data_IF_873819441340
#
_entry.id   IF_873819441340
#
_cell.length_a   1.000
_cell.length_b   1.000
_cell.length_c   1.000
_cell.angle_alpha   90.00
_cell.angle_beta   90.00
_cell.angle_gamma   90.00
#
_symmetry.space_group_name_H-M   'P 1'
#
loop_
_entity.id
_entity.type
_entity.pdbx_description
1 polymer ?
#
# COMPACT_ATOMS: atom_id res chain seq x y z
N UNK A 1 -10.27 12.41 -30.69
CA UNK A 1 -11.78 12.29 -30.84
C UNK A 1 -11.62 11.32 -29.25
N UNK A 2 -11.89 12.57 -28.10
CA UNK A 2 -12.38 11.73 -26.99
C UNK A 2 -13.03 10.39 -26.92
N UNK A 3 -12.31 9.50 -26.28
CA UNK A 3 -12.11 8.33 -26.13
C UNK A 3 -13.33 7.65 -25.06
N UNK A 4 -14.56 8.31 -24.90
CA UNK A 4 -15.36 7.71 -23.76
C UNK A 4 -16.81 6.94 -24.20
N UNK A 5 -17.58 6.12 -23.16
CA UNK A 5 -18.69 5.54 -23.71
C UNK A 5 -19.19 5.42 -21.99
N UNK A 6 -20.01 5.80 -21.78
CA UNK A 6 -21.67 6.00 -21.76
C UNK A 6 -22.91 4.71 -21.45
N UNK A 7 -22.37 3.59 -20.64
CA UNK A 7 -23.36 2.49 -20.84
C UNK A 7 -24.53 3.05 -20.20
N UNK A 8 -25.72 1.88 -20.63
CA UNK A 8 -27.34 2.02 -20.99
C UNK A 8 -27.61 2.26 -19.24
N UNK A 9 -26.35 1.35 -17.97
CA UNK A 9 -26.75 1.16 -16.87
C UNK A 9 -26.07 2.47 -16.14
N UNK A 10 -25.49 3.20 -17.19
CA UNK A 10 -24.44 4.00 -15.99
C UNK A 10 -23.22 4.21 -15.78
N UNK A 11 -22.26 3.07 -16.00
CA UNK A 11 -21.05 2.69 -16.53
C UNK A 11 -20.27 3.83 -17.54
N UNK A 12 -19.55 4.43 -17.13
CA UNK A 12 -18.67 5.47 -17.83
C UNK A 12 -17.43 5.07 -17.94
N UNK A 13 -17.02 4.77 -19.09
CA UNK A 13 -15.55 4.09 -19.55
C UNK A 13 -14.99 5.17 -19.90
N UNK A 14 -13.56 5.47 -19.48
CA UNK A 14 -12.74 6.61 -20.16
C UNK A 14 -11.76 6.08 -21.00
N UNK A 15 -11.03 6.47 -21.60
CA UNK A 15 -10.14 5.71 -22.29
C UNK A 15 -8.86 6.47 -23.12
N UNK A 16 -7.58 6.75 -22.71
CA UNK A 16 -6.50 7.15 -23.52
C UNK A 16 -6.92 7.24 -24.77
N UNK A 17 -6.64 8.43 -25.22
CA UNK A 17 -6.79 8.69 -27.16
C UNK A 17 -6.29 7.40 -28.04
N UNK A 18 -4.70 7.15 -27.02
CA UNK A 18 -3.81 6.24 -28.29
C UNK A 18 -3.83 6.67 -29.59
N UNK A 19 -3.71 7.77 -29.49
CA UNK A 19 -3.19 8.81 -30.85
C UNK A 19 -1.49 9.03 -31.51
N UNK A 20 -1.35 9.32 -31.85
CA UNK A 20 0.01 9.79 -32.43
C UNK A 20 0.78 10.34 -31.04
N UNK A 21 0.40 10.99 -30.28
CA UNK A 21 1.05 10.94 -28.70
C UNK A 21 0.19 10.02 -28.50
N UNK A 22 1.14 8.73 -27.33
CA UNK A 22 0.36 7.72 -26.18
C UNK A 22 0.48 8.08 -24.67
N UNK A 23 1.07 9.56 -24.84
CA UNK A 23 0.87 10.31 -23.54
C UNK A 23 -0.68 10.97 -23.29
N UNK A 24 -1.63 10.52 -22.44
CA UNK A 24 -2.63 11.06 -22.15
C UNK A 24 -2.97 11.94 -20.93
N UNK A 25 -3.09 13.07 -21.12
CA UNK A 25 -3.61 13.66 -20.15
C UNK A 25 -5.50 13.44 -20.14
N UNK A 26 -5.62 12.92 -19.06
CA UNK A 26 -7.10 12.59 -18.35
C UNK A 26 -7.45 13.34 -17.53
N UNK A 27 -8.35 13.87 -17.05
CA UNK A 27 -9.42 14.67 -16.17
C UNK A 27 -10.75 14.20 -16.18
N UNK A 28 -10.91 14.01 -14.59
CA UNK A 28 -12.73 13.48 -14.77
C UNK A 28 -12.84 14.37 -13.43
N UNK A 29 -14.19 15.95 -13.53
CA UNK A 29 -14.30 16.12 -12.35
C UNK A 29 -15.63 16.07 -12.29
N UNK A 30 -16.27 15.47 -11.54
CA UNK A 30 -17.48 15.56 -10.33
C UNK A 30 -17.70 17.06 -10.56
N UNK A 31 -18.74 18.11 -10.54
CA UNK A 31 -19.40 18.89 -10.24
C UNK A 31 -20.88 19.01 -10.07
N UNK A 32 -21.38 20.14 -9.77
CA UNK A 32 -22.78 19.90 -9.10
C UNK A 32 -23.95 19.64 -9.83
N UNK A 33 -23.89 19.49 -11.28
CA UNK A 33 -25.13 18.61 -11.95
C UNK A 33 -24.55 17.88 -12.99
N UNK A 34 -22.98 18.17 -13.47
CA UNK A 34 -22.45 16.95 -14.61
C UNK A 34 -21.10 16.81 -14.45
N UNK A 35 -20.55 16.04 -14.52
CA UNK A 35 -18.65 15.07 -14.63
C UNK A 35 -18.59 15.80 -16.10
N UNK A 36 -17.58 16.22 -16.05
CA UNK A 36 -16.96 16.66 -16.98
C UNK A 36 -15.40 15.65 -17.45
N UNK A 37 -15.58 15.31 -18.45
CA UNK A 37 -14.45 14.23 -18.69
C UNK A 37 -13.82 15.07 -19.51
N UNK A 38 -12.62 15.21 -19.12
CA UNK A 38 -11.18 16.09 -20.29
C UNK A 38 -9.83 15.16 -20.71
N UNK A 39 -9.72 14.78 -22.14
CA UNK A 39 -8.55 14.21 -22.22
C UNK A 39 -7.65 14.88 -23.56
N UNK A 40 -7.01 15.53 -23.03
CA UNK A 40 -5.71 15.80 -24.19
C UNK A 40 -6.73 17.50 -23.88
N UNK A 41 -7.57 18.09 -23.73
CA UNK A 41 -7.99 19.36 -23.76
C UNK A 41 -9.09 19.33 -24.35
N UNK A 42 -9.63 18.13 -24.86
CA UNK A 42 -11.14 17.88 -25.60
C UNK A 42 -11.58 17.71 -24.15
N UNK A 43 -12.99 18.30 -24.34
CA UNK A 43 -13.72 18.14 -23.15
C UNK A 43 -15.40 17.69 -23.53
N UNK A 44 -15.90 16.86 -22.73
CA UNK A 44 -17.30 16.56 -22.71
C UNK A 44 -17.87 16.24 -20.89
N UNK A 45 -19.24 17.35 -21.27
CA UNK A 45 -20.23 16.60 -20.26
C UNK A 45 -21.12 16.12 -20.12
N UNK A 46 -21.35 15.23 -18.58
CA UNK A 46 -22.28 13.91 -18.90
C UNK A 46 -23.15 14.35 -17.46
N UNK A 47 -24.27 14.16 -17.94
CA UNK A 47 -25.47 14.39 -16.65
C UNK A 47 -24.98 13.30 -15.87
N UNK A 48 -25.01 14.20 -14.60
CA UNK A 48 -24.02 12.96 -13.37
C UNK A 48 -24.60 11.79 -12.79
N UNK A 49 -26.34 12.63 -12.86
CA UNK A 49 -26.99 11.18 -12.59
C UNK A 49 -27.79 10.27 -13.53
N UNK A 50 -26.78 10.19 -14.47
CA UNK A 50 -26.53 9.08 -15.58
C UNK A 50 -25.16 8.06 -15.60
N UNK A 51 -24.41 8.83 -14.25
CA UNK A 51 -23.58 7.91 -13.67
C UNK A 51 -22.95 7.35 -12.61
N UNK A 52 -23.41 5.85 -12.84
CA UNK A 52 -23.18 5.09 -11.57
C UNK A 52 -21.90 4.76 -11.05
N UNK A 53 -20.80 4.51 -12.13
CA UNK A 53 -19.75 4.48 -11.67
C UNK A 53 -18.45 5.21 -12.90
N UNK A 54 -17.36 5.11 -12.49
CA UNK A 54 -16.31 5.53 -13.49
C UNK A 54 -15.17 4.92 -13.10
N UNK A 55 -14.74 4.23 -14.76
CA UNK A 55 -13.87 3.54 -15.17
C UNK A 55 -12.88 4.11 -15.96
N UNK A 56 -11.52 4.35 -15.48
CA UNK A 56 -10.20 5.31 -16.36
C UNK A 56 -8.99 4.32 -16.26
N UNK A 57 -8.92 3.76 -17.53
CA UNK A 57 -7.32 3.31 -18.54
C UNK A 57 -6.96 4.61 -19.23
N UNK A 58 -5.22 4.61 -18.71
CA UNK A 58 -4.34 5.35 -19.33
C UNK A 58 -4.16 4.77 -20.49
N UNK A 59 -4.01 3.17 -20.49
CA UNK A 59 -3.50 2.38 -21.71
C UNK A 59 -1.87 2.39 -21.62
N UNK A 60 -1.21 2.84 -22.91
CA UNK A 60 -0.05 2.83 -23.02
C UNK A 60 0.42 4.55 -23.09
N UNK A 61 2.10 4.39 -22.58
CA UNK A 61 2.27 5.86 -22.32
C UNK A 61 2.74 6.43 -21.47
N UNK A 62 3.12 7.59 -20.87
CA UNK A 62 3.07 8.16 -19.33
C UNK A 62 2.28 9.20 -19.63
N UNK A 63 1.05 8.60 -19.03
CA UNK A 63 -0.41 9.28 -18.49
C UNK A 63 -0.38 10.00 -17.53
N UNK A 64 -1.00 11.45 -17.43
CA UNK A 64 -1.90 12.31 -16.39
C UNK A 64 -3.09 11.52 -16.22
N UNK A 65 -3.43 10.99 -14.79
CA UNK A 65 -4.90 10.82 -14.41
C UNK A 65 -4.85 11.98 -13.59
N UNK A 66 -6.14 12.85 -13.47
CA UNK A 66 -6.24 13.47 -12.22
C UNK A 66 -8.25 13.51 -12.36
N UNK A 67 -8.36 12.92 -10.91
CA UNK A 67 -9.71 13.01 -10.61
C UNK A 67 -10.12 13.61 -9.28
N UNK A 68 -11.92 13.64 -9.40
CA UNK A 68 -12.37 14.27 -7.99
C UNK A 68 -13.74 13.74 -8.49
N UNK A 69 -14.13 12.68 -8.28
CA UNK A 69 -15.21 12.14 -8.39
C UNK A 69 -16.31 11.28 -6.79
N UNK A 70 -17.19 11.32 -6.74
CA UNK A 70 -17.81 11.41 -5.34
C UNK A 70 -18.51 9.32 -5.57
N UNK A 71 -18.22 9.29 -6.33
CA UNK A 71 -19.05 7.63 -7.03
C UNK A 71 -17.75 6.59 -7.19
N UNK A 72 -18.63 5.50 -7.10
CA UNK A 72 -17.62 4.34 -7.34
C UNK A 72 -17.03 4.24 -8.21
N UNK A 73 -15.20 4.05 -7.90
CA UNK A 73 -14.69 4.27 -9.07
C UNK A 73 -13.30 3.34 -9.36
N UNK A 74 -12.68 2.82 -10.67
CA UNK A 74 -11.45 2.21 -10.70
C UNK A 74 -10.57 3.06 -11.93
N UNK A 75 -9.36 3.16 -11.37
CA UNK A 75 -8.50 3.76 -12.44
C UNK A 75 -7.19 2.94 -12.38
N UNK A 76 -6.46 2.46 -13.89
CA UNK A 76 -5.56 2.21 -14.16
C UNK A 76 -4.86 3.15 -15.01
N UNK A 77 -3.24 3.09 -14.18
CA UNK A 77 -2.27 4.19 -15.30
C UNK A 77 -2.17 3.62 -16.51
N UNK A 78 -2.22 2.28 -17.01
CA UNK A 78 -1.70 1.47 -17.97
C UNK A 78 -0.01 0.91 -17.98
N UNK A 79 0.19 0.59 -19.36
CA UNK A 79 1.71 0.11 -19.70
C UNK A 79 2.45 1.95 -19.43
N UNK A 80 3.57 2.09 -18.83
CA UNK A 80 4.34 3.63 -18.67
C UNK A 80 5.24 4.03 -17.45
N UNK A 81 5.14 4.99 -17.24
CA UNK A 81 5.53 5.99 -16.05
C UNK A 81 4.27 6.93 -15.65
N UNK A 82 3.66 6.45 -14.90
CA UNK A 82 2.25 7.50 -15.00
C UNK A 82 1.73 8.05 -13.61
N UNK A 83 0.94 8.93 -13.73
CA UNK A 83 0.64 9.93 -12.82
C UNK A 83 -0.91 9.99 -12.39
N UNK A 84 -1.43 9.77 -11.56
CA UNK A 84 -2.42 9.65 -10.78
C UNK A 84 -2.82 10.54 -9.76
N UNK A 85 -3.51 11.42 -10.21
CA UNK A 85 -4.10 12.30 -8.91
C UNK A 85 -5.30 12.32 -8.53
N UNK A 86 -5.06 11.91 -7.43
CA UNK A 86 -6.80 11.68 -6.69
C UNK A 86 -7.01 13.29 -5.79
N UNK A 87 -7.74 13.72 -6.10
CA UNK A 87 -7.83 15.34 -5.79
C UNK A 87 -8.78 15.13 -4.79
N UNK A 88 -9.90 13.98 -4.83
CA UNK A 88 -10.88 13.51 -4.68
C UNK A 88 -11.49 12.20 -4.84
N UNK A 89 -11.41 10.91 -4.02
CA UNK A 89 -11.90 9.73 -4.56
C UNK A 89 -12.61 8.72 -3.28
N UNK A 90 -13.72 8.22 -3.80
CA UNK A 90 -15.06 7.79 -2.41
C UNK A 90 -14.18 6.78 -2.19
N UNK A 91 -14.59 6.26 -0.39
CA UNK A 91 -14.47 5.21 0.11
C UNK A 91 -14.60 4.23 -1.30
N UNK A 92 -13.58 2.96 -1.10
CA UNK A 92 -13.66 1.71 -2.15
C UNK A 92 -13.14 1.78 -3.53
N UNK A 93 -13.12 3.14 -3.66
CA UNK A 93 -12.19 3.47 -5.51
C UNK A 93 -10.97 2.66 -5.40
N UNK A 94 -10.46 1.98 -6.68
CA UNK A 94 -9.52 0.95 -6.64
C UNK A 94 -8.65 1.68 -7.79
N UNK A 95 -7.42 1.18 -7.39
CA UNK A 95 -6.10 1.57 -8.43
C UNK A 95 -5.37 0.35 -8.61
N UNK A 96 -5.97 -0.25 -9.95
CA UNK A 96 -5.63 -1.39 -10.27
C UNK A 96 -3.86 -1.51 -10.58
N UNK A 97 -3.54 -2.84 -10.93
CA UNK A 97 -2.12 -2.80 -11.13
C UNK A 97 -1.60 -2.10 -12.37
N UNK A 98 -0.60 -1.52 -12.83
CA UNK A 98 -0.27 -0.88 -14.22
C UNK A 98 1.31 -1.13 -14.07
N UNK A 99 1.66 -0.90 -15.23
CA UNK A 99 3.60 -1.23 -15.75
C UNK A 99 3.99 -0.11 -15.25
N UNK A 100 5.39 0.08 -14.57
CA UNK A 100 6.38 0.95 -14.53
C UNK A 100 6.30 1.24 -13.07
N UNK A 101 6.73 2.63 -12.90
CA UNK A 101 6.81 3.15 -11.70
C UNK A 101 5.87 4.37 -11.41
N UNK A 102 4.63 3.99 -11.51
CA UNK A 102 3.93 5.10 -11.23
C UNK A 102 3.85 5.75 -9.75
N UNK A 103 3.40 7.03 -10.07
CA UNK A 103 3.16 8.14 -9.14
C UNK A 103 1.72 8.33 -9.09
N UNK A 104 1.79 8.36 -7.54
CA UNK A 104 0.01 7.97 -6.78
C UNK A 104 0.16 9.11 -6.20
N UNK A 105 -0.70 10.08 -6.09
CA UNK A 105 -1.14 11.46 -5.24
C UNK A 105 -2.40 11.31 -5.14
N UNK A 106 -2.88 11.41 -3.59
CA UNK A 106 -4.20 11.23 -2.69
C UNK A 106 -4.19 12.40 -2.04
N UNK A 107 -4.58 13.03 -2.39
CA UNK A 107 -5.31 14.60 -1.68
C UNK A 107 -6.72 14.46 -0.98
N UNK A 108 -7.24 13.75 -0.77
CA UNK A 108 -8.79 13.79 -0.29
C UNK A 108 -9.12 11.89 -0.56
N UNK A 109 -10.29 11.90 0.59
CA UNK A 109 -10.73 10.14 0.10
C UNK A 109 -9.85 9.01 0.54
N UNK A 110 -9.86 8.42 -0.26
CA UNK A 110 -9.53 7.16 -0.19
C UNK A 110 -9.14 6.26 -1.22
N UNK A 111 -8.21 5.72 -1.52
CA UNK A 111 -7.76 4.96 -2.87
C UNK A 111 -7.38 3.31 -2.12
N UNK A 112 -7.45 2.10 -2.52
CA UNK A 112 -7.36 1.17 -2.76
C UNK A 112 -6.90 0.42 -3.44
N UNK A 113 -5.75 -0.83 -3.52
CA UNK A 113 -5.79 -1.79 -4.03
C UNK A 113 -5.93 -3.59 -3.58
N UNK A 114 -6.53 -3.87 -4.31
CA UNK A 114 -6.82 -5.54 -4.52
C UNK A 114 -6.11 -6.47 -4.97
N UNK A 115 -4.57 -6.32 -4.92
CA UNK A 115 -3.34 -6.99 -5.56
C UNK A 115 -2.78 -6.76 -4.94
N UNK A 116 -1.63 -7.22 -5.27
CA UNK A 116 0.02 -6.77 -4.89
C UNK A 116 0.19 -6.15 -5.96
N UNK A 117 1.04 -5.09 -5.82
CA UNK A 117 1.36 -4.25 -7.05
C UNK A 117 2.77 -3.35 -6.67
N UNK A 118 3.26 -2.99 -7.51
CA UNK A 118 4.52 -1.84 -6.94
C UNK A 118 4.07 -0.19 -7.95
N UNK A 119 4.32 0.58 -6.59
CA UNK A 119 4.03 1.69 -6.78
C UNK A 119 5.15 2.43 -7.25
N UNK A 120 5.90 3.78 -7.56
CA UNK A 120 6.99 4.33 -7.77
C UNK A 120 7.12 5.35 -6.65
N UNK A 121 6.00 5.90 -6.75
CA UNK A 121 6.35 6.91 -5.31
C UNK A 121 4.61 7.05 -5.09
N UNK A 122 4.26 7.08 -3.84
CA UNK A 122 3.00 7.17 -2.92
C UNK A 122 3.53 8.53 -2.18
N UNK A 123 2.44 9.61 -2.86
CA UNK A 123 2.04 9.98 -1.68
C UNK A 123 0.79 10.50 -1.64
N UNK A 124 0.44 10.40 0.22
CA UNK A 124 -0.94 10.47 0.81
C UNK A 124 -0.33 11.76 1.38
N UNK A 125 -1.58 12.82 1.51
CA UNK A 125 -1.82 14.22 1.49
C UNK A 125 -2.66 14.31 3.04
N UNK A 126 -3.17 15.62 3.82
CA UNK A 126 -4.46 15.77 4.40
C UNK A 126 -5.07 14.40 5.40
N UNK A 127 -6.62 14.80 4.71
CA UNK A 127 -7.29 13.55 5.85
C UNK A 127 -7.26 12.10 4.53
N UNK A 128 -6.38 11.86 3.87
CA UNK A 128 -6.56 10.99 3.13
C UNK A 128 -6.07 9.93 3.54
N UNK A 129 -6.84 8.28 2.82
CA UNK A 129 -5.94 7.23 3.11
C UNK A 129 -5.69 6.14 1.85
N UNK A 130 -4.27 6.02 2.19
CA UNK A 130 -4.26 4.65 0.93
C UNK A 130 -4.62 3.18 1.52
N UNK A 131 -5.10 2.50 0.98
CA UNK A 131 -5.72 1.07 2.18
C UNK A 131 -5.45 0.07 1.19
N UNK A 132 -4.45 -0.98 1.99
CA UNK A 132 -4.40 -2.40 1.27
C UNK A 132 -5.22 -3.41 2.31
N UNK A 133 -6.57 -3.52 1.67
CA UNK A 133 -7.48 -4.36 2.52
C UNK A 133 -6.36 -5.61 2.94
N UNK A 134 -7.56 -6.07 3.94
CA UNK A 134 -6.60 -7.41 4.48
C UNK A 134 -6.57 -8.70 3.62
N UNK A 135 -5.50 -9.64 3.11
CA UNK A 135 -5.02 -10.56 2.74
C UNK A 135 -4.99 -10.22 1.34
N UNK A 136 -4.61 -8.96 0.90
CA UNK A 136 -4.27 -8.16 -0.14
C UNK A 136 -2.44 -8.91 -0.58
N UNK A 137 -1.97 -9.28 -0.34
CA UNK A 137 -0.64 -9.50 -0.80
C UNK A 137 0.46 -8.34 -0.01
N UNK A 138 1.09 -7.91 -1.03
CA UNK A 138 2.29 -7.08 -0.29
C UNK A 138 2.29 -5.48 -1.35
N UNK A 139 2.29 -4.50 -1.11
CA UNK A 139 2.80 -3.31 -1.88
C UNK A 139 4.58 -2.94 -1.59
N UNK A 140 4.46 -2.77 -3.13
CA UNK A 140 5.88 -2.58 -3.22
C UNK A 140 5.87 -1.25 -3.77
N UNK A 141 7.03 -0.24 -2.90
CA UNK A 141 6.74 1.50 -3.30
C UNK A 141 8.26 2.06 -3.79
N UNK A 142 8.76 2.59 -4.23
CA UNK A 142 10.10 3.16 -4.21
C UNK A 142 10.56 4.25 -3.36
N UNK A 143 8.91 4.84 -3.14
CA UNK A 143 8.79 5.75 -2.00
C UNK A 143 7.64 6.39 -1.51
N UNK A 144 7.45 5.88 -0.28
CA UNK A 144 6.51 6.78 0.27
C UNK A 144 6.81 7.95 1.10
N UNK A 145 5.65 8.82 0.76
CA UNK A 145 5.39 9.76 1.33
C UNK A 145 4.43 10.21 2.18
N UNK A 146 4.42 10.37 3.55
CA UNK A 146 2.56 10.93 4.32
C UNK A 146 3.41 12.29 4.57
N UNK A 147 2.56 13.34 4.21
CA UNK A 147 2.15 14.77 4.17
C UNK A 147 2.08 15.28 6.07
N UNK A 148 1.98 16.33 6.18
CA UNK A 148 1.63 16.80 7.15
C UNK A 148 0.44 16.36 8.21
N UNK A 149 0.30 15.90 9.48
CA UNK A 149 -0.75 15.59 9.86
C UNK A 149 -1.91 16.86 9.89
N UNK A 150 -2.67 16.27 9.84
CA UNK A 150 -3.71 17.26 10.27
C UNK A 150 -4.53 17.31 11.65
N UNK A 151 -5.37 17.26 11.89
CA UNK A 151 -5.79 16.40 12.90
C UNK A 151 -5.98 14.69 12.80
N UNK A 152 -6.58 14.25 12.28
CA UNK A 152 -6.54 12.96 11.33
C UNK A 152 -5.73 12.79 10.21
N UNK A 153 -5.10 11.54 9.91
CA UNK A 153 -4.68 11.14 8.83
C UNK A 153 -3.16 12.12 8.37
N UNK A 154 -2.40 11.95 7.39
CA UNK A 154 -2.41 11.32 6.26
C UNK A 154 -2.34 9.42 7.22
N UNK A 155 -3.05 8.24 6.14
CA UNK A 155 -2.82 7.01 6.36
C UNK A 155 -2.32 6.47 5.27
N UNK A 156 -1.34 5.11 5.14
CA UNK A 156 -1.22 4.25 4.82
C UNK A 156 -1.77 3.39 5.63
N UNK A 157 -2.80 2.37 5.78
CA UNK A 157 -3.27 1.40 6.19
C UNK A 157 -2.97 0.16 5.32
N UNK A 158 -1.85 -0.60 5.92
CA UNK A 158 -1.60 -2.15 5.47
C UNK A 158 -2.45 -3.17 6.07
N UNK A 159 -2.88 -2.81 7.00
CA UNK A 159 -4.22 -3.89 7.69
C UNK A 159 -3.24 -5.17 7.95
N UNK A 160 -3.05 -6.81 7.48
CA UNK A 160 -2.23 -7.61 7.71
C UNK A 160 -1.14 -7.74 6.63
N UNK A 161 -1.02 -6.95 5.37
CA UNK A 161 -0.19 -6.83 4.58
C UNK A 161 1.28 -6.34 4.82
N UNK A 162 1.87 -6.74 3.57
CA UNK A 162 3.38 -6.36 3.75
C UNK A 162 3.55 -5.30 3.02
N UNK A 163 4.81 -4.39 3.12
CA UNK A 163 5.31 -3.20 2.40
C UNK A 163 6.91 -3.51 2.24
N UNK A 164 7.14 -3.30 0.58
CA UNK A 164 8.44 -3.14 0.83
C UNK A 164 8.78 -1.72 -0.06
N UNK A 165 10.05 -1.09 0.48
CA UNK A 165 10.09 0.20 -0.01
C UNK A 165 11.74 0.20 -0.34
N UNK A 166 11.87 -0.40 -2.19
CA UNK A 166 12.82 -0.60 -3.00
C UNK A 166 13.17 0.86 -3.07
N UNK A 167 14.35 1.23 -2.46
CA UNK A 167 14.68 2.39 -2.78
C UNK A 167 16.19 2.24 -3.23
N UNK A 168 16.45 3.44 -4.49
CA UNK A 168 17.86 3.29 -5.38
C UNK A 168 18.86 2.92 -4.46
N UNK A 169 19.90 2.14 -5.13
CA UNK A 169 20.98 1.72 -4.43
C UNK A 169 22.44 2.92 -4.19
N UNK A 170 22.74 2.95 -2.93
CA UNK A 170 23.59 4.00 -2.78
C UNK A 170 22.98 4.78 -2.16
N UNK A 171 21.51 5.51 -1.98
CA UNK A 171 20.92 6.38 -1.30
C UNK A 171 20.86 6.35 0.07
N UNK A 172 20.68 6.95 0.73
CA UNK A 172 20.16 7.27 2.32
C UNK A 172 18.97 6.16 2.55
N UNK A 173 19.06 4.83 3.32
CA UNK A 173 18.11 4.36 3.78
C UNK A 173 16.95 5.16 4.49
N UNK A 174 15.54 4.94 3.96
CA UNK A 174 14.54 5.76 4.47
C UNK A 174 13.96 5.02 5.68
N UNK A 175 14.52 3.91 6.11
CA UNK A 175 14.23 3.60 7.69
C UNK A 175 13.56 4.43 8.56
N UNK A 176 14.29 5.15 9.10
CA UNK A 176 13.80 5.99 10.02
C UNK A 176 12.43 6.62 9.62
N UNK A 177 12.08 7.22 8.40
CA UNK A 177 10.92 7.83 8.26
C UNK A 177 9.64 6.38 8.36
N UNK A 178 10.25 5.56 7.86
CA UNK A 178 8.76 4.10 7.88
C UNK A 178 8.69 3.73 9.44
N UNK A 179 9.78 3.73 10.28
CA UNK A 179 10.02 3.59 11.25
C UNK A 179 9.06 4.78 12.47
N UNK A 180 9.08 5.75 12.12
CA UNK A 180 8.65 7.41 12.55
C UNK A 180 7.68 7.04 12.48
N UNK A 181 6.83 6.41 10.91
CA UNK A 181 5.50 6.95 10.63
C UNK A 181 4.73 5.34 11.58
N UNK A 182 5.54 4.65 12.16
CA UNK A 182 4.86 3.14 12.16
C UNK A 182 4.55 3.60 13.85
N UNK A 183 5.27 4.04 14.52
CA UNK A 183 5.86 4.44 15.76
C UNK A 183 4.50 5.32 16.02
N UNK A 184 4.07 6.75 15.25
CA UNK A 184 3.38 7.30 15.34
C UNK A 184 1.72 7.21 15.23
N UNK A 185 1.84 5.95 14.42
CA UNK A 185 0.16 5.26 14.32
C UNK A 185 -0.18 4.49 15.48
N UNK A 186 1.40 3.54 16.17
CA UNK A 186 1.47 3.00 18.12
C UNK A 186 0.68 3.98 18.38
N UNK A 187 1.94 4.92 18.40
CA UNK A 187 1.25 5.93 20.10
C UNK A 187 -0.09 6.45 19.88
N UNK A 188 -1.06 6.88 18.49
CA UNK A 188 -2.21 6.76 18.60
C UNK A 188 -3.12 5.65 18.42
N UNK A 189 -3.16 4.41 18.84
CA UNK A 189 -3.37 3.06 18.73
C UNK A 189 -3.89 2.95 17.79
N UNK A 190 -3.38 3.48 16.50
CA UNK A 190 -3.59 2.96 14.72
C UNK A 190 -4.70 3.93 14.38
N UNK A 191 -5.01 4.69 14.95
CA UNK A 191 -6.43 5.13 14.21
C UNK A 191 -6.14 6.95 13.57
N UNK A 192 -5.08 7.63 13.97
CA UNK A 192 -5.12 8.99 14.05
C UNK A 192 -4.18 9.72 12.44
N UNK A 193 -2.95 8.51 12.21
CA UNK A 193 -1.99 8.53 10.83
C UNK A 193 -1.08 8.00 11.02
N UNK A 194 -0.38 8.35 10.48
CA UNK A 194 1.18 7.02 9.87
C UNK A 194 0.51 5.99 9.15
N UNK A 195 2.05 5.24 9.34
CA UNK A 195 1.53 3.86 8.59
C UNK A 195 0.89 3.12 9.45
N UNK A 196 -0.10 2.41 9.04
CA UNK A 196 -1.08 1.66 9.89
C UNK A 196 -1.37 0.56 9.68
N UNK A 197 -1.83 -0.20 11.08
CA UNK A 197 -2.42 -1.30 10.51
C UNK A 197 -3.75 -1.77 11.36
N UNK A 198 -5.00 -1.30 10.46
CA UNK A 198 -6.33 -1.54 11.56
C UNK A 198 -6.14 -2.79 12.03
N UNK A 199 -5.74 -3.86 11.50
CA UNK A 199 -5.98 -5.51 11.55
C UNK A 199 -5.37 -5.79 13.37
N UNK A 200 -3.83 -4.68 13.17
CA UNK A 200 -3.05 -4.73 14.97
C UNK A 200 -3.98 -4.06 16.11
N UNK A 201 -4.74 -3.43 15.34
CA UNK A 201 -6.13 -2.50 16.28
C UNK A 201 -6.67 -4.05 17.59
N UNK A 202 -6.89 -4.79 16.95
CA UNK A 202 -7.82 -5.54 17.59
C UNK A 202 -6.97 -6.57 18.36
N UNK A 203 -5.78 -6.96 17.57
CA UNK A 203 -4.54 -7.58 18.42
C UNK A 203 -3.64 -7.69 19.09
N UNK A 204 -3.15 -6.63 20.08
CA UNK A 204 -2.45 -5.93 21.37
C UNK A 204 -1.34 -7.36 21.25
N UNK A 205 -0.46 -8.02 20.59
CA UNK A 205 0.35 -8.62 20.68
C UNK A 205 0.69 -9.03 19.36
N UNK A 206 -0.13 -7.85 18.09
CA UNK A 206 0.47 -7.89 17.03
C UNK A 206 0.75 -6.51 16.12
N UNK A 207 1.72 -6.07 15.08
CA UNK A 207 2.32 -4.33 14.87
C UNK A 207 2.89 -4.60 13.27
N UNK A 208 3.50 -3.89 13.16
CA UNK A 208 4.02 -3.50 12.08
C UNK A 208 5.51 -3.47 12.28
N UNK A 209 6.21 -4.84 11.73
CA UNK A 209 8.02 -4.64 12.41
C UNK A 209 8.43 -4.33 10.94
N UNK A 210 9.82 -3.49 11.13
CA UNK A 210 10.54 -3.02 10.39
C UNK A 210 11.84 -3.43 10.12
N UNK A 211 12.56 -4.19 8.86
CA UNK A 211 13.94 -4.47 8.93
C UNK A 211 14.21 -4.26 7.55
N UNK A 212 15.90 -4.10 7.26
CA UNK A 212 16.25 -3.80 5.91
C UNK A 212 16.91 -5.40 5.55
N UNK A 213 16.47 -5.16 4.34
CA UNK A 213 17.17 -6.10 3.40
C UNK A 213 18.37 -6.85 3.51
N UNK A 214 19.32 -6.42 3.78
CA UNK A 214 20.28 -6.89 4.50
C UNK A 214 20.26 -7.60 5.91
N UNK A 215 19.75 -7.14 7.18
CA UNK A 215 19.49 -7.59 7.91
C UNK A 215 18.73 -8.90 7.10
N UNK A 216 17.73 -9.13 6.69
CA UNK A 216 17.04 -10.02 6.04
C UNK A 216 18.00 -10.93 5.33
N UNK A 217 19.07 -10.65 4.89
CA UNK A 217 19.48 -11.37 4.19
C UNK A 217 20.80 -12.42 5.30
N UNK A 218 21.29 -11.80 6.33
CA UNK A 218 21.82 -12.30 7.15
C UNK A 218 20.92 -13.61 7.70
N UNK A 219 19.91 -13.74 7.58
CA UNK A 219 19.12 -14.46 8.10
C UNK A 219 18.75 -15.70 7.24
N UNK A 220 18.48 -15.04 6.00
CA UNK A 220 17.52 -15.88 4.75
C UNK A 220 18.86 -16.73 3.92
N UNK A 221 19.30 -15.53 3.60
CA UNK A 221 21.02 -15.59 2.49
C UNK A 221 20.70 -14.67 1.49
N UNK A 222 21.53 -14.44 0.88
CA UNK A 222 21.73 -13.30 -0.54
C UNK A 222 20.03 -14.21 -1.14
N UNK A 223 19.54 -12.91 -1.73
CA UNK A 223 18.53 -13.52 -2.99
C UNK A 223 17.26 -13.88 -2.32
N UNK A 224 17.42 -13.91 -0.71
CA UNK A 224 15.93 -14.64 -0.50
C UNK A 224 14.93 -13.54 -1.32
N UNK A 225 13.68 -14.36 -0.98
CA UNK A 225 12.42 -13.58 -1.27
C UNK A 225 11.38 -12.83 -0.09
N UNK A 226 10.99 -11.70 -0.14
CA UNK A 226 10.34 -11.44 0.65
C UNK A 226 8.93 -11.21 0.45
N UNK A 227 7.62 -11.70 0.92
CA UNK A 227 6.15 -12.31 0.55
C UNK A 227 6.26 -12.88 -0.81
N UNK A 228 7.34 -13.55 -1.25
CA UNK A 228 7.41 -13.61 -3.07
C UNK A 228 7.91 -12.92 -3.61
N UNK A 229 8.02 -11.77 -3.06
CA UNK A 229 8.78 -10.94 -4.02
C UNK A 229 10.27 -11.05 -3.88
N UNK A 230 11.02 -11.12 -5.24
CA UNK A 230 12.32 -10.15 -4.66
C UNK A 230 13.09 -9.17 -4.32
N UNK A 231 13.85 -9.01 -3.85
CA UNK A 231 14.45 -7.97 -3.41
C UNK A 231 16.02 -7.80 -3.25
N UNK A 232 16.65 -6.97 -3.46
CA UNK A 232 18.02 -6.32 -3.31
C UNK A 232 18.62 -5.80 -1.98
N UNK A 233 19.40 -5.59 -1.77
CA UNK A 233 19.78 -4.59 -0.36
C UNK A 233 19.79 -3.11 -0.47
N UNK A 234 18.68 -2.89 -0.92
CA UNK A 234 18.79 -1.60 -0.99
C UNK A 234 16.89 -1.54 -0.64
N UNK A 235 16.24 -2.31 -0.01
CA UNK A 235 14.90 -2.17 0.84
C UNK A 235 15.04 -1.93 2.16
N UNK A 236 14.03 -1.57 2.49
CA UNK A 236 13.35 -1.67 3.82
C UNK A 236 11.70 -2.55 3.86
N UNK A 237 11.79 -3.45 4.78
CA UNK A 237 10.51 -4.57 4.62
C UNK A 237 9.83 -3.92 6.05
N UNK A 238 8.67 -4.09 5.42
CA UNK A 238 7.44 -4.14 6.67
C UNK A 238 6.47 -4.72 6.95
N UNK A 239 6.22 -5.62 7.81
CA UNK A 239 5.66 -6.81 7.96
C UNK A 239 4.26 -6.83 8.97
N UNK A 240 3.40 -7.48 8.37
CA UNK A 240 2.39 -7.32 9.98
C UNK A 240 3.18 -8.64 10.55
N UNK A 241 3.38 -8.52 12.07
CA UNK A 241 3.65 -9.95 12.86
C UNK A 241 3.45 -9.34 14.32
N UNK A 242 4.13 -10.76 14.93
CA UNK A 242 3.59 -10.50 16.56
C UNK A 242 4.94 -9.31 17.08
N UNK A 243 4.84 -8.70 17.74
CA UNK A 243 6.12 -8.22 18.52
C UNK A 243 7.04 -9.07 18.95
N UNK A 244 8.16 -9.64 19.05
CA UNK A 244 8.93 -10.27 19.56
C UNK A 244 9.36 -11.43 17.88
N UNK A 245 8.69 -10.92 17.08
CA UNK A 245 8.67 -11.70 15.57
C UNK A 245 10.23 -11.54 14.81
N UNK A 246 11.60 -11.75 15.08
CA UNK A 246 13.09 -10.95 15.07
C UNK A 246 13.70 -11.44 13.69
N UNK A 247 12.73 -12.68 13.53
CA UNK A 247 13.14 -13.07 11.74
C UNK A 247 12.16 -12.98 10.74
N UNK A 248 10.90 -12.52 11.41
CA UNK A 248 9.32 -12.52 10.23
C UNK A 248 9.21 -13.68 9.57
N UNK A 249 8.95 -14.75 10.65
CA UNK A 249 9.07 -16.35 10.14
C UNK A 249 7.03 -16.21 11.07
N UNK A 250 6.97 -15.35 11.23
CA UNK A 250 5.40 -15.63 11.96
C UNK A 250 5.17 -15.93 13.79
N UNK A 251 6.15 -16.73 13.90
CA UNK A 251 6.12 -17.04 15.59
C UNK A 251 7.09 -16.32 16.21
N UNK A 252 6.97 -16.07 17.38
CA UNK A 252 7.80 -15.80 18.53
C UNK A 252 8.33 -17.23 19.41
N UNK A 253 9.17 -17.52 19.24
CA UNK A 253 10.23 -18.67 19.89
C UNK A 253 11.22 -18.41 20.37
N UNK A 254 11.98 -19.19 20.75
CA UNK A 254 13.55 -19.38 21.70
C UNK A 254 14.80 -18.66 20.56
N UNK A 255 14.47 -18.72 19.05
CA UNK A 255 15.47 -18.08 18.31
C UNK A 255 15.18 -16.24 18.68
N UNK A 256 14.02 -16.12 18.68
CA UNK A 256 13.93 -14.38 18.82
C UNK A 256 14.14 -14.11 20.38
N UNK A 257 13.94 -14.66 21.49
CA UNK A 257 14.48 -14.61 22.87
C UNK A 257 16.19 -14.48 22.53
N UNK A 258 16.55 -14.96 22.32
CA UNK A 258 18.33 -15.37 21.95
C UNK A 258 18.69 -14.37 21.21
N UNK A 259 18.06 -13.54 19.82
CA UNK A 259 18.15 -12.44 19.11
C UNK A 259 18.49 -10.78 20.04
N UNK A 260 17.20 -11.07 21.32
CA UNK A 260 17.08 -9.57 22.00
C UNK A 260 17.71 -9.32 23.34
N UNK A 261 18.18 -10.82 23.44
CA UNK A 261 19.10 -10.92 24.50
C UNK A 261 20.58 -10.72 24.25
N UNK A 262 21.03 -11.28 22.87
CA UNK A 262 22.55 -10.56 22.56
C UNK A 262 22.24 -9.42 21.53
N UNK A 263 21.44 -8.75 21.45
CA UNK A 263 20.88 -6.80 21.33
C UNK A 263 21.58 -6.19 21.95
N UNK A 264 20.58 -6.70 23.29
CA UNK A 264 20.42 -5.94 24.97
C UNK A 264 21.57 -6.28 25.21
N UNK A 265 22.45 -7.06 25.45
CA UNK A 265 24.17 -7.27 26.22
C UNK A 265 25.15 -6.71 25.03
N UNK A 266 25.22 -6.48 23.22
CA UNK A 266 25.97 -5.86 23.03
C UNK A 266 25.06 -4.41 22.37
N UNK A 267 24.45 -3.67 23.19
CA UNK A 267 23.97 -2.35 22.81
C UNK A 267 23.27 -2.54 20.86
N UNK A 268 23.35 -2.96 20.49
CA UNK A 268 22.47 -2.94 19.36
C UNK A 268 21.03 -2.67 19.20
N UNK A 269 20.47 -1.80 18.04
CA UNK A 269 19.11 -1.83 17.68
C UNK A 269 18.44 -2.09 16.66
N UNK A 270 17.50 -1.52 16.49
CA UNK A 270 16.62 -2.33 15.40
C UNK A 270 15.92 -3.77 15.61
N UNK A 271 14.58 -4.00 14.58
CA UNK A 271 13.81 -5.38 14.66
C UNK A 271 14.23 -6.99 15.23
N UNK A 272 15.82 -7.10 14.16
CA UNK A 272 16.33 -7.76 14.25
C UNK A 272 16.78 -7.93 15.35
N UNK A 273 16.93 -7.31 16.44
CA UNK A 273 18.01 -7.64 17.39
C UNK A 273 17.12 -7.33 19.04
N UNK A 274 15.66 -7.36 18.54
CA UNK A 274 14.71 -7.06 19.70
C UNK A 274 14.06 -5.75 20.10
N UNK A 275 14.35 -4.59 19.35
CA UNK A 275 13.63 -3.14 19.14
C UNK A 275 12.83 -3.54 18.79
N UNK A 276 11.50 -3.57 19.37
CA UNK A 276 10.01 -3.99 19.24
C UNK A 276 9.38 -2.58 19.09
N UNK A 277 9.57 -1.42 20.23
CA UNK A 277 9.07 -0.52 20.20
C UNK A 277 9.25 0.56 19.11
N UNK A 278 10.72 0.26 18.26
CA UNK A 278 11.12 1.28 17.22
C UNK A 278 11.75 2.26 17.80
N UNK A 279 12.20 2.24 19.30
CA UNK A 279 13.28 3.53 19.85
C UNK A 279 14.40 4.05 19.54
N UNK A 280 14.70 2.76 18.76
CA UNK A 280 16.73 2.78 18.64
C UNK A 280 17.49 1.99 20.34
N UNK A 281 16.67 1.57 21.18
CA UNK A 281 16.93 1.10 22.19
C UNK A 281 16.77 -0.19 22.13
N UNK A 282 17.42 -1.43 22.89
CA UNK A 282 16.54 -2.15 23.30
C UNK A 282 16.62 -2.66 24.93
N UNK A 283 15.84 -2.69 25.07
CA UNK A 283 15.54 -2.60 27.11
C UNK A 283 14.12 -3.17 27.50
N UNK A 284 14.20 -3.40 28.82
CA UNK A 284 12.95 -3.24 29.48
C UNK A 284 11.59 -3.50 28.28
N UNK A 285 11.36 -2.31 28.32
CA UNK A 285 9.96 -1.96 27.43
C UNK A 285 9.83 -3.39 26.25
N UNK A 286 10.84 -3.57 25.33
CA UNK A 286 10.89 -4.91 24.40
C UNK A 286 10.74 -5.84 25.16
N UNK A 287 11.56 -6.39 26.03
CA UNK A 287 10.88 -7.57 26.70
C UNK A 287 9.34 -7.72 27.04
N UNK A 288 8.83 -6.54 27.79
CA UNK A 288 7.17 -6.52 27.93
C UNK A 288 7.03 -6.70 26.90
N UNK A 289 6.95 -6.22 25.62
CA UNK A 289 6.15 -6.49 24.54
C UNK A 289 6.42 -8.30 23.88
N UNK A 290 7.62 -8.65 23.83
CA UNK A 290 8.01 -10.50 23.09
C UNK A 290 6.97 -11.23 23.93
N UNK A 291 7.35 -10.67 25.41
CA UNK A 291 6.60 -11.66 26.74
C UNK A 291 5.20 -11.57 26.34
N UNK A 292 4.77 -10.34 26.00
CA UNK A 292 3.12 -10.10 26.14
C UNK A 292 2.52 -10.83 25.15
N UNK A 293 3.56 -10.95 23.99
CA UNK A 293 3.25 -11.66 22.30
C UNK A 293 3.01 -12.70 22.73
N UNK A 294 4.42 -13.57 23.01
CA UNK A 294 4.64 -15.22 23.34
C UNK A 294 3.63 -16.01 24.07
N UNK A 295 2.80 -15.27 25.55
CA UNK A 295 1.99 -15.56 26.13
C UNK A 295 0.92 -15.18 25.25
N UNK A 296 0.51 -14.64 24.52
CA UNK A 296 -0.64 -14.36 24.00
C UNK A 296 -0.74 -15.00 22.37
N UNK A 297 0.24 -15.59 21.19
CA UNK A 297 0.11 -15.50 20.19
C UNK A 297 -0.67 -16.43 19.90
N UNK A 298 -1.49 -16.74 18.65
CA UNK A 298 -2.26 -17.47 18.28
C UNK A 298 -1.26 -18.35 16.76
N UNK A 299 -1.92 -18.88 16.29
CA UNK A 299 -1.35 -19.92 14.64
C UNK A 299 -0.13 -18.85 13.96
N UNK A 300 1.08 -19.27 13.72
CA UNK A 300 1.78 -18.84 13.20
C UNK A 300 1.24 -17.57 11.95
N UNK A 301 1.86 -16.81 12.24
CA UNK A 301 1.59 -15.72 11.31
C UNK A 301 1.81 -16.08 9.60
N UNK A 302 1.36 -16.41 8.56
CA UNK A 302 1.92 -16.51 7.03
C UNK A 302 2.51 -15.39 6.43
N UNK A 303 3.24 -15.40 5.45
CA UNK A 303 3.30 -14.15 4.51
C UNK A 303 2.19 -13.76 4.30
N UNK A 304 1.91 -11.93 4.18
CA UNK A 304 0.55 -11.93 3.33
C UNK A 304 0.64 -12.14 1.57
N UNK A 305 -0.21 -13.51 1.67
CA UNK A 305 0.04 -14.08 0.12
C UNK A 305 -0.83 -13.30 -0.48
N UNK A 306 -0.55 -13.24 -1.99
CA UNK A 306 -1.53 -12.53 -2.98
C UNK A 306 -2.91 -13.64 -3.57
N UNK A 307 -3.75 -13.53 -3.27
CA UNK A 307 -5.32 -14.08 -3.53
C UNK A 307 -4.88 -14.23 -5.17
N UNK A 308 -4.35 -15.15 -5.36
CA UNK A 308 -4.51 -15.86 -6.73
C UNK A 308 -6.03 -16.56 -7.27
N UNK A 309 -6.71 -15.77 -7.45
CA UNK A 309 -8.00 -16.38 -8.26
C UNK A 309 -8.69 -17.25 -7.93
N UNK A 310 -9.70 -16.93 -7.38
CA UNK A 310 -10.67 -17.74 -7.14
C UNK A 310 -12.09 -17.07 -7.60
N UNK A 311 -12.35 -16.69 -8.24
CA UNK A 311 -13.45 -17.06 -9.71
C UNK A 311 -13.30 -17.62 -11.00
N UNK A 312 -12.88 -18.90 -10.91
CA UNK A 312 -13.44 -19.23 -12.22
C UNK A 312 -14.99 -20.00 -12.01
N UNK A 313 -15.46 -19.11 -13.13
CA UNK A 313 -17.02 -18.77 -13.33
C UNK A 313 -16.86 -20.70 -14.20
N UNK A 314 -17.42 -21.31 -13.56
CA UNK A 314 -17.86 -22.58 -14.13
C UNK A 314 -19.28 -22.52 -15.01
N UNK A 315 -19.20 -21.37 -16.09
CA UNK A 315 -20.23 -21.60 -16.38
C UNK A 315 -20.58 -22.95 -17.48
N UNK A 316 -21.72 -23.45 -16.35
CA UNK A 316 -22.12 -25.11 -16.81
C UNK A 316 -22.86 -24.52 -17.99
N UNK A 317 -22.38 -24.81 -19.02
CA UNK A 317 -23.16 -25.15 -20.57
C UNK A 317 -22.80 -26.10 -20.94
N UNK A 318 -24.23 -27.08 -21.15
CA UNK A 318 -24.61 -28.24 -22.33
C UNK A 318 -26.02 -28.27 -21.82
N UNK A 319 -26.25 -27.78 -23.12
CA UNK A 319 -27.67 -27.69 -23.92
C UNK A 319 -27.52 -29.16 -23.84
N UNK A 320 -29.17 -30.15 -24.00
CA UNK A 320 -30.25 -30.87 -24.91
C UNK A 320 -31.29 -31.47 -24.23
#
# INVERSE_FOLDING_TARGET
MLSLILGIDGHLVINGDQLADKNDSISVIEESTVITVTINGEARSIDKEKVTDVVINGHTGADLIRVRVARPMTISGGDGTDQVISDYSPPGALLLPSGGNDTIILNQGELRIDQSQRIGRLVVNGFSRFVVPPDTGVLTVSSVTLGSPAIEGPWLDLNNNDLIVDYPPGTTSPRFFIQRYINIAREFSWYVFGITSTTAISAHNTTLGVMQSNEYFSLYGPGATFSGEPIDASAVLVRYTYYGDTDFNGVVDFDDYSRIDAGFLNERTGWLNGDFDGNDQVDLDDYVLIDGAFNTQGSSLGPALSSIGARSSKVAGRSR
#
